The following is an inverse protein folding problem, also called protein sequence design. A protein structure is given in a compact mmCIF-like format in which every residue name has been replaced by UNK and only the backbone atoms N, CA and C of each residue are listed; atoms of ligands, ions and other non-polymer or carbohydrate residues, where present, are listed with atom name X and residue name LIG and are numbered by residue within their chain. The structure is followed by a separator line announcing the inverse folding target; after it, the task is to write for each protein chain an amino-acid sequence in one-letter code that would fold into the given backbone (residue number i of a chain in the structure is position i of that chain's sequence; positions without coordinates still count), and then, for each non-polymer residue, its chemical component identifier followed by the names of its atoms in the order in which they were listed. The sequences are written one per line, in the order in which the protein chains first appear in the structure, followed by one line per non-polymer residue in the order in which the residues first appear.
data_IF_107325336609
#
_entry.id   IF_107325336609
#
_cell.length_a   1.000
_cell.length_b   1.000
_cell.length_c   1.000
_cell.angle_alpha   90.00
_cell.angle_beta   90.00
_cell.angle_gamma   90.00
#
_symmetry.space_group_name_H-M   'P 1'
#
loop_
_entity.id
_entity.type
_entity.pdbx_description
1 polymer ?
#
# COMPACT_ATOMS: atom_id res chain seq x y z
N UNK A 1 18.81 18.74 -9.54
CA UNK A 1 18.40 18.36 -8.33
C UNK A 1 17.17 18.14 -9.16
N UNK A 2 16.92 16.99 -8.77
CA UNK A 2 15.06 16.22 -9.31
C UNK A 2 14.46 17.10 -9.11
N UNK A 3 13.31 17.30 -10.16
CA UNK A 3 11.89 17.92 -9.98
C UNK A 3 11.13 17.33 -8.89
N UNK A 4 11.05 17.92 -7.58
CA UNK A 4 9.95 16.95 -6.59
C UNK A 4 9.60 16.06 -6.26
N UNK A 5 10.78 14.98 -6.03
CA UNK A 5 10.41 13.50 -6.50
C UNK A 5 10.62 12.50 -4.94
N UNK A 6 9.61 11.89 -4.94
CA UNK A 6 9.32 11.16 -3.96
C UNK A 6 10.82 10.43 -3.63
N UNK A 7 11.42 9.94 -2.33
CA UNK A 7 12.65 9.10 -2.43
C UNK A 7 12.05 7.47 -2.48
N UNK A 8 12.97 6.93 -2.38
CA UNK A 8 12.95 5.37 -2.46
C UNK A 8 12.81 4.75 -1.34
N UNK A 9 12.01 4.35 -1.00
CA UNK A 9 11.96 3.52 0.24
C UNK A 9 12.22 1.39 -0.59
N UNK A 10 13.63 1.12 -0.22
CA UNK A 10 14.14 -0.18 -1.01
C UNK A 10 14.16 -1.09 0.37
N UNK A 11 14.20 -2.49 -0.25
CA UNK A 11 14.40 -3.66 0.65
C UNK A 11 14.87 -3.81 1.90
N UNK A 12 16.20 -2.96 1.96
CA UNK A 12 16.41 -2.79 3.12
C UNK A 12 16.56 -2.17 4.01
N UNK A 13 15.58 -0.62 3.85
CA UNK A 13 14.44 0.13 4.68
C UNK A 13 13.62 -0.71 5.17
N UNK A 14 12.82 -1.48 4.03
CA UNK A 14 11.16 -2.59 4.86
C UNK A 14 12.31 -3.13 5.90
N UNK A 15 13.29 -3.88 5.69
CA UNK A 15 13.64 -4.76 6.65
C UNK A 15 14.18 -4.28 7.77
N UNK A 16 14.28 -2.76 8.07
CA UNK A 16 14.78 -2.51 8.80
C UNK A 16 13.27 -1.89 10.02
N UNK A 17 12.32 -1.32 8.94
CA UNK A 17 10.91 -1.76 9.98
C UNK A 17 10.36 -2.59 10.77
N UNK A 18 10.58 -3.26 9.67
CA UNK A 18 10.09 -5.14 10.02
C UNK A 18 10.75 -5.50 11.25
N UNK A 19 12.07 -5.67 11.12
CA UNK A 19 13.22 -5.72 12.44
C UNK A 19 12.86 -4.82 13.71
N UNK A 20 12.29 -3.60 13.34
CA UNK A 20 11.78 -2.87 14.73
C UNK A 20 10.49 -3.10 15.27
N UNK A 21 9.57 -4.03 14.33
CA UNK A 21 7.98 -4.19 14.55
C UNK A 21 7.41 -3.16 14.27
N UNK A 22 7.51 -2.00 13.42
CA UNK A 22 6.94 -0.83 12.98
C UNK A 22 5.94 -1.47 11.80
N UNK A 23 4.50 -1.81 12.10
CA UNK A 23 4.10 -2.59 11.22
C UNK A 23 3.19 -1.41 10.74
N UNK A 24 2.54 -0.79 11.20
CA UNK A 24 1.85 0.39 10.74
C UNK A 24 2.35 1.34 10.27
N UNK A 25 4.01 1.38 10.37
CA UNK A 25 4.56 2.49 9.73
C UNK A 25 5.10 1.75 8.10
N UNK A 26 5.28 0.74 8.11
CA UNK A 26 5.47 -0.27 6.70
C UNK A 26 4.69 0.27 6.26
N UNK A 27 3.10 -0.33 6.58
CA UNK A 27 2.29 -0.29 5.70
C UNK A 27 1.92 1.07 5.30
N UNK A 28 1.89 2.00 5.87
CA UNK A 28 1.66 3.38 5.36
C UNK A 28 2.67 3.94 4.55
N UNK A 29 3.98 2.87 4.63
CA UNK A 29 5.16 3.63 3.54
C UNK A 29 4.65 2.71 2.34
N UNK A 30 4.00 1.56 2.12
CA UNK A 30 3.73 0.65 1.54
C UNK A 30 2.64 0.99 0.39
N UNK A 31 1.30 1.48 0.80
CA UNK A 31 -0.01 1.91 0.88
C UNK A 31 0.03 3.45 0.73
N UNK A 32 -0.37 4.32 1.69
CA UNK A 32 -1.37 5.56 1.04
C UNK A 32 -0.07 6.63 0.76
N UNK A 33 1.12 6.81 1.50
CA UNK A 33 2.66 7.31 1.11
C UNK A 33 2.92 6.73 -0.06
N UNK A 34 2.81 5.60 -1.14
CA UNK A 34 3.14 5.04 -2.25
C UNK A 34 1.83 5.20 -3.53
N UNK A 35 1.14 3.88 -3.33
CA UNK A 35 0.36 3.19 -4.51
C UNK A 35 -1.00 3.61 -4.07
N UNK A 36 -1.94 3.65 -3.06
CA UNK A 36 -2.88 3.49 -2.50
C UNK A 36 -3.61 4.91 -3.05
N UNK A 37 -4.40 4.70 -4.22
CA UNK A 37 -4.66 6.18 -4.84
C UNK A 37 -5.58 6.62 -4.08
N UNK A 38 -6.54 6.09 -3.61
CA UNK A 38 -8.25 5.99 -2.74
C UNK A 38 -7.82 6.76 -1.31
N UNK A 39 -6.74 5.51 -0.43
CA UNK A 39 -5.94 6.34 0.40
C UNK A 39 -5.62 7.28 0.31
N UNK A 40 -4.46 7.34 -0.50
CA UNK A 40 -3.82 9.15 -0.37
C UNK A 40 -4.90 10.16 -0.31
N UNK A 41 -5.52 10.36 -1.28
CA UNK A 41 -6.48 11.74 -1.68
C UNK A 41 -7.40 11.99 0.25
N UNK A 42 -7.73 10.24 0.35
CA UNK A 42 -8.41 10.56 2.22
C UNK A 42 -7.59 10.81 3.25
N UNK A 43 -6.51 10.46 2.95
CA UNK A 43 -5.51 10.67 4.03
C UNK A 43 -5.06 12.39 3.92
N UNK A 44 -5.00 12.87 2.76
CA UNK A 44 -4.63 14.63 2.45
C UNK A 44 -5.61 15.31 3.19
N UNK A 45 -7.24 14.50 2.66
CA UNK A 45 -8.20 15.29 3.36
C UNK A 45 -8.00 15.27 4.98
N UNK A 46 -8.17 14.24 5.63
CA UNK A 46 -8.44 14.01 6.96
C UNK A 46 -7.18 15.10 7.44
N UNK A 47 -5.96 15.25 7.05
CA UNK A 47 -4.61 16.04 7.47
C UNK A 47 -5.25 17.40 7.81
N UNK A 48 -5.99 18.09 6.51
CA UNK A 48 -6.71 18.94 6.01
C UNK A 48 -7.58 19.36 7.23
N UNK A 49 -8.29 18.05 8.01
CA UNK A 49 -9.26 18.24 8.69
C UNK A 49 -8.85 18.33 10.05
N UNK A 50 -7.65 17.72 10.41
CA UNK A 50 -7.16 17.31 11.63
C UNK A 50 -8.04 15.98 12.61
N UNK A 51 -8.68 15.55 11.42
CA UNK A 51 -8.63 14.09 11.59
C UNK A 51 -8.05 13.01 11.55
N UNK A 52 -7.25 12.33 13.22
CA UNK A 52 -6.46 11.16 12.58
C UNK A 52 -7.01 9.55 12.03
N UNK A 53 -7.89 9.58 10.73
CA UNK A 53 -8.64 8.58 10.60
C UNK A 53 -7.37 7.81 9.24
N UNK A 54 -6.98 6.67 9.75
CA UNK A 54 -6.00 6.11 8.37
C UNK A 54 -6.56 4.19 8.33
N UNK A 55 -7.00 4.60 6.87
CA UNK A 55 -7.61 3.73 6.30
C UNK A 55 -6.77 2.96 5.33
N UNK A 56 -5.52 1.87 5.44
CA UNK A 56 -5.23 1.10 4.01
C UNK A 56 -5.45 0.35 3.68
N UNK A 57 -5.82 0.66 2.44
CA UNK A 57 -6.24 -0.13 0.89
C UNK A 57 -5.21 -1.15 0.53
N UNK A 58 -5.96 -1.77 -0.48
CA UNK A 58 -4.97 -2.65 -1.34
C UNK A 58 -4.20 -1.72 -2.30
N UNK A 59 -2.85 -1.97 -2.25
CA UNK A 59 -2.19 -1.26 -3.35
C UNK A 59 -2.15 -1.57 -4.91
N UNK A 60 -2.64 -0.35 -5.91
CA UNK A 60 -2.78 -0.32 -6.93
C UNK A 60 -1.78 -1.74 -7.99
N UNK A 61 -0.42 -1.53 -7.44
CA UNK A 61 0.84 -2.70 -7.46
C UNK A 61 0.51 -3.96 -7.50
N UNK A 62 -0.54 -4.07 -6.40
CA UNK A 62 -0.55 -5.57 -6.25
C UNK A 62 -1.96 -5.60 -7.97
N UNK A 63 -2.64 -4.93 -8.19
CA UNK A 63 -3.86 -5.08 -8.56
C UNK A 63 -3.16 -5.29 -10.29
N UNK A 64 -1.97 -4.51 -10.61
CA UNK A 64 -1.28 -4.93 -11.97
C UNK A 64 -0.62 -5.85 -11.61
N UNK A 65 0.09 -6.42 -10.48
CA UNK A 65 1.01 -8.03 -10.59
C UNK A 65 -0.54 -9.01 -11.30
N UNK A 66 -1.55 -8.91 -10.26
CA UNK A 66 -2.47 -9.85 -10.82
C UNK A 66 -3.22 -9.62 -12.23
N UNK A 67 -3.11 -9.15 -12.83
CA UNK A 67 -3.15 -8.70 -14.19
C UNK A 67 -2.05 -9.60 -15.52
N UNK A 68 -0.67 -9.15 -14.72
CA UNK A 68 0.61 -9.60 -15.07
C UNK A 68 0.48 -11.09 -15.23
N UNK A 69 0.08 -11.91 -13.66
CA UNK A 69 -0.17 -12.97 -13.70
C UNK A 69 -1.05 -13.62 -14.75
N UNK A 70 -2.39 -13.29 -15.11
CA UNK A 70 -3.60 -13.61 -14.86
C UNK A 70 -3.06 -13.47 -17.55
N UNK A 71 -2.57 -12.44 -17.51
CA UNK A 71 -1.77 -12.08 -18.92
C UNK A 71 -1.17 -13.40 -19.23
N UNK A 72 -0.49 -14.18 -18.39
CA UNK A 72 0.44 -15.17 -18.49
C UNK A 72 -0.33 -16.50 -18.74
N UNK A 73 -1.90 -16.21 -18.55
CA UNK A 73 -2.62 -17.52 -18.37
C UNK A 73 -2.69 -17.93 -16.76
N UNK A 74 -2.15 -17.22 -15.59
CA UNK A 74 -2.17 -17.94 -14.30
C UNK A 74 -3.64 -17.49 -13.73
N UNK A 75 -4.42 -18.22 -13.32
CA UNK A 75 -5.81 -17.67 -12.89
C UNK A 75 -5.32 -17.12 -11.21
N UNK A 76 -5.15 -16.36 -11.28
CA UNK A 76 -5.44 -15.25 -9.27
C UNK A 76 -6.54 -14.99 -9.09
N UNK A 77 -6.86 -15.39 -7.67
CA UNK A 77 -8.20 -14.94 -7.50
C UNK A 77 -7.88 -14.26 -5.86
N UNK A 78 -8.87 -13.93 -5.52
CA UNK A 78 -8.65 -13.77 -3.62
C UNK A 78 -9.48 -14.50 -3.09
N UNK A 79 -8.99 -15.40 -2.35
CA UNK A 79 -9.42 -16.55 -1.50
C UNK A 79 -10.31 -15.77 -0.63
N UNK A 80 -12.14 -15.55 -1.04
CA UNK A 80 -12.55 -14.94 0.05
C UNK A 80 -12.78 -16.31 1.02
N UNK A 81 -12.35 -16.21 2.57
CA UNK A 81 -12.75 -17.00 3.72
C UNK A 81 -14.56 -16.38 3.86
N UNK A 82 -15.13 -17.50 3.36
CA UNK A 82 -16.66 -17.66 3.23
C UNK A 82 -16.69 -17.44 5.42
N UNK A 83 -16.65 -16.19 5.18
CA UNK A 83 -17.16 -16.65 7.28
C UNK A 83 -18.80 -16.91 6.62
N UNK A 84 -19.01 -18.12 6.56
CA UNK A 84 -20.45 -18.83 6.36
C UNK A 84 -20.40 -19.46 8.24
N UNK A 85 -20.65 -18.88 8.75
CA UNK A 85 -21.08 -19.25 10.27
C UNK A 85 -22.70 -20.11 10.09
#
# INVERSE_FOLDING_TARGET
KAQFGGQRFGEMEVWALQAYGASYTLQEMLTVKSDDVSGRAKVYEAIVRGDDTFEAGIPESFNVLAKELRSLGLNFDFGRKTQDA
#
